data_IF_527372917378
#
_entry.id   IF_527372917378
#
_cell.length_a   1.000
_cell.length_b   1.000
_cell.length_c   1.000
_cell.angle_alpha   90.00
_cell.angle_beta   90.00
_cell.angle_gamma   90.00
#
_symmetry.space_group_name_H-M   'P 1'
#
loop_
_entity.id
_entity.type
_entity.pdbx_description
1 polymer ?
#
# COMPACT_ATOMS: atom_id res chain seq x y z
N UNK A 1 17.70 15.24 4.46
CA UNK A 1 16.76 15.03 5.20
C UNK A 1 16.08 14.10 4.61
N UNK A 2 15.00 13.24 4.78
CA UNK A 2 14.61 11.91 4.37
C UNK A 2 13.26 13.09 3.90
N UNK A 3 12.83 12.62 2.86
CA UNK A 3 11.65 12.86 2.47
C UNK A 3 10.53 12.29 3.32
N UNK A 4 9.58 12.55 2.94
CA UNK A 4 8.39 12.05 4.03
C UNK A 4 7.87 10.75 3.87
N UNK A 5 8.63 10.20 3.07
CA UNK A 5 8.36 8.49 2.64
C UNK A 5 9.57 7.36 2.93
N UNK A 6 9.59 7.69 4.06
CA UNK A 6 10.70 6.21 4.67
C UNK A 6 9.99 5.31 4.72
N UNK A 7 10.28 3.87 5.14
CA UNK A 7 9.37 2.52 5.29
C UNK A 7 8.54 2.13 6.35
N UNK A 8 8.47 3.47 7.37
CA UNK A 8 7.90 3.40 8.60
C UNK A 8 6.69 4.39 8.14
N UNK A 9 7.22 5.71 7.15
CA UNK A 9 5.59 6.56 7.43
C UNK A 9 5.15 5.76 6.13
N UNK A 10 5.58 4.82 4.91
CA UNK A 10 4.92 4.34 3.88
C UNK A 10 4.07 3.13 4.52
N UNK A 11 4.32 2.46 5.61
CA UNK A 11 4.23 1.41 6.01
C UNK A 11 2.87 1.76 6.74
N UNK A 12 2.62 2.97 7.49
CA UNK A 12 1.80 4.13 8.20
C UNK A 12 0.90 3.68 7.56
N UNK A 13 1.11 4.80 6.43
CA UNK A 13 -0.41 5.55 5.63
C UNK A 13 -0.77 4.35 4.79
N UNK A 14 -0.15 3.29 4.67
CA UNK A 14 -0.63 2.01 3.95
C UNK A 14 -1.43 0.77 5.36
N UNK A 15 -1.19 0.96 5.92
CA UNK A 15 -2.12 0.62 7.14
C UNK A 15 -3.10 0.99 7.56
N UNK A 16 -3.30 2.56 7.29
CA UNK A 16 -4.23 3.30 7.93
C UNK A 16 -5.76 2.77 6.81
N UNK A 17 -4.74 2.81 5.33
CA UNK A 17 -5.69 3.39 3.90
C UNK A 17 -6.46 2.42 4.57
N UNK A 18 -5.40 1.03 3.82
CA UNK A 18 -6.14 -0.31 3.77
C UNK A 18 -6.88 -0.97 5.21
N UNK A 19 -6.50 -0.13 6.26
CA UNK A 19 -7.80 -0.95 7.35
C UNK A 19 -8.98 -0.32 7.34
N UNK A 20 -9.02 0.94 7.14
CA UNK A 20 -10.17 1.65 6.58
C UNK A 20 -10.97 1.20 5.72
N UNK A 21 -10.13 0.63 4.60
CA UNK A 21 -10.96 0.39 3.67
C UNK A 21 -11.59 -1.31 4.05
N UNK A 22 -11.06 -2.06 4.04
CA UNK A 22 -11.07 -3.61 4.78
C UNK A 22 -12.13 -3.18 5.80
N UNK A 23 -12.30 -2.47 7.00
CA UNK A 23 -12.79 -2.52 7.79
C UNK A 23 -11.93 -3.10 9.39
N UNK A 24 -10.70 -3.19 9.38
CA UNK A 24 -9.98 -3.77 10.22
C UNK A 24 -9.91 -3.05 11.41
N UNK A 25 -10.37 -3.15 12.72
CA UNK A 25 -10.18 -2.59 13.84
C UNK A 25 -8.98 -2.77 14.65
N UNK A 26 -8.36 -3.90 14.90
CA UNK A 26 -7.58 -3.53 15.53
C UNK A 26 -6.14 -3.74 14.88
N UNK A 27 -6.04 -3.26 13.69
CA UNK A 27 -4.81 -2.97 13.22
C UNK A 27 -4.28 -3.93 12.61
N UNK A 28 -2.88 -3.61 11.49
CA UNK A 28 -3.36 -4.75 10.39
C UNK A 28 -1.81 -5.55 10.61
N UNK A 29 -1.59 -6.39 10.56
CA UNK A 29 -0.40 -6.88 10.67
C UNK A 29 0.66 -6.65 9.25
N UNK A 30 1.53 -5.97 9.03
CA UNK A 30 2.24 -5.83 7.79
C UNK A 30 3.07 -6.83 7.02
N UNK A 31 3.12 -7.90 7.59
CA UNK A 31 3.58 -9.20 7.20
C UNK A 31 2.68 -10.30 6.42
N UNK A 32 1.41 -9.71 7.17
CA UNK A 32 0.19 -10.59 6.50
C UNK A 32 -0.20 -10.83 5.51
N UNK A 33 -0.82 -11.69 4.92
CA UNK A 33 -1.55 -11.12 3.70
C UNK A 33 -2.64 -10.24 3.31
N UNK A 34 -2.91 -9.52 2.84
CA UNK A 34 -4.03 -8.56 2.59
C UNK A 34 -5.04 -9.51 2.85
N UNK A 35 -5.24 -11.02 2.01
CA UNK A 35 -5.94 -12.01 1.95
C UNK A 35 -6.97 -12.38 3.25
N UNK A 36 -5.79 -12.16 4.39
CA UNK A 36 -6.37 -12.40 5.86
C UNK A 36 -6.97 -11.77 6.62
N UNK A 37 -7.34 -10.44 5.68
CA UNK A 37 -8.10 -9.37 6.04
C UNK A 37 -9.14 -9.17 4.92
N UNK A 38 -9.97 -9.61 4.04
CA UNK A 38 -10.76 -9.72 3.37
C UNK A 38 -10.77 -8.90 2.55
N UNK A 39 -9.66 -9.28 1.89
CA UNK A 39 -9.21 -8.25 0.56
C UNK A 39 -9.94 -8.59 -0.47
N UNK A 40 -10.73 -8.22 -1.49
CA UNK A 40 -11.34 -8.65 -2.56
C UNK A 40 -10.99 -7.70 -3.73
N UNK A 41 -11.66 -8.77 -4.85
CA UNK A 41 -10.47 -7.89 -6.11
C UNK A 41 -11.26 -6.29 -6.29
N UNK A 42 -12.42 -6.26 -6.24
CA UNK A 42 -12.79 -4.54 -6.46
C UNK A 42 -12.31 -3.95 -5.10
N UNK A 43 -12.05 -4.42 -4.10
CA UNK A 43 -11.35 -3.37 -3.16
C UNK A 43 -9.98 -2.77 -3.23
N UNK A 44 -9.32 -4.54 -4.01
CA UNK A 44 -7.46 -4.14 -4.56
C UNK A 44 -7.52 -2.93 -5.51
N UNK A 45 -8.83 -3.06 -6.74
CA UNK A 45 -8.92 -2.22 -7.63
C UNK A 45 -8.83 -0.70 -7.31
N UNK A 46 -9.43 -0.92 -6.37
CA UNK A 46 -10.16 0.60 -5.18
C UNK A 46 -8.79 1.50 -5.30
N UNK A 47 -8.27 0.79 -4.25
CA UNK A 47 -7.42 1.00 -3.24
C UNK A 47 -5.78 1.02 -4.00
N UNK A 48 -5.67 -0.12 -5.47
CA UNK A 48 -4.68 0.88 -6.05
C UNK A 48 -4.57 1.85 -6.88
N UNK A 49 -6.12 2.63 -6.89
CA UNK A 49 -6.13 4.00 -7.84
C UNK A 49 -6.00 4.71 -6.51
N UNK A 50 -6.05 4.53 -5.12
CA UNK A 50 -5.98 5.71 -4.58
C UNK A 50 -4.58 5.45 -4.23
N UNK A 51 -3.77 4.74 -3.79
CA UNK A 51 -2.39 5.20 -3.63
C UNK A 51 -1.91 5.32 -4.96
N UNK A 52 -1.97 5.10 -6.31
CA UNK A 52 -1.88 5.69 -7.44
C UNK A 52 -1.78 7.43 -7.16
N UNK A 53 -2.76 7.80 -6.98
CA UNK A 53 -3.28 9.10 -6.86
C UNK A 53 -2.13 9.72 -5.53
N UNK A 54 -1.63 8.52 -4.74
CA UNK A 54 -1.27 9.64 -3.26
C UNK A 54 0.26 9.37 -3.45
N UNK A 55 0.73 8.57 -4.51
CA UNK A 55 2.25 8.35 -4.63
C UNK A 55 2.56 9.02 -5.92
N UNK A 56 1.84 9.69 -7.00
CA UNK A 56 1.86 10.26 -8.24
C UNK A 56 2.18 9.37 -9.45
N UNK A 57 2.70 7.83 -9.01
CA UNK A 57 3.04 7.26 -10.29
C UNK A 57 1.86 6.08 -10.56
N UNK A 58 2.10 6.02 -12.07
CA UNK A 58 1.04 4.69 -12.32
C UNK A 58 1.29 3.38 -11.60
N UNK A 59 0.29 2.63 -11.34
CA UNK A 59 0.69 1.46 -10.79
C UNK A 59 -0.42 0.76 -11.34
N UNK A 60 -0.26 -1.03 -11.23
CA UNK A 60 -1.28 -1.64 -11.92
C UNK A 60 -2.72 -1.94 -10.83
N UNK A 61 -3.79 -1.82 -11.38
CA UNK A 61 -4.59 -2.67 -10.49
C UNK A 61 -4.46 -3.50 -9.61
N UNK A 62 -3.61 -4.83 -10.13
CA UNK A 62 -3.17 -5.89 -9.58
C UNK A 62 -2.14 -5.70 -8.22
N UNK A 63 -1.91 -4.40 -8.31
CA UNK A 63 -0.59 -3.97 -6.68
C UNK A 63 -0.97 -4.71 -5.70
N UNK A 64 -2.49 -4.75 -5.06
CA UNK A 64 -2.23 -5.29 -4.12
C UNK A 64 -2.21 -7.30 -3.98
N UNK A 65 -2.08 -7.57 -5.12
CA UNK A 65 -2.20 -9.04 -5.98
C UNK A 65 -0.43 -9.74 -6.16
N UNK A 66 -0.09 -8.38 -6.40
CA UNK A 66 1.48 -8.52 -6.54
C UNK A 66 2.62 -8.63 -5.47
N UNK A 67 1.69 -7.47 -4.89
CA UNK A 67 2.58 -7.35 -3.56
C UNK A 67 1.74 -6.93 -2.16
N UNK A 68 1.54 -8.37 -1.68
CA UNK A 68 0.07 -9.10 -0.87
C UNK A 68 0.09 -8.52 0.91
N UNK A 69 1.39 -8.03 0.84
CA UNK A 69 1.43 -7.56 1.95
C UNK A 69 1.88 -6.01 2.48
N UNK A 70 1.66 -5.66 3.70
CA UNK A 70 2.24 -3.79 4.02
C UNK A 70 3.54 -4.26 3.67
N UNK A 71 4.16 -4.42 3.86
CA UNK A 71 5.82 -4.43 3.88
C UNK A 71 6.24 -4.84 2.29
N UNK A 72 5.46 -5.60 1.72
CA UNK A 72 5.91 -5.19 0.01
C UNK A 72 5.56 -4.48 -0.53
N UNK A 73 4.31 -4.46 -0.17
CA UNK A 73 3.93 -3.05 -0.97
C UNK A 73 4.76 -1.58 -0.56
N UNK A 74 4.89 -1.18 0.35
CA UNK A 74 5.66 -0.26 1.18
C UNK A 74 7.57 0.06 0.38
N UNK A 75 7.96 -1.14 0.24
CA UNK A 75 9.26 -1.61 -0.23
C UNK A 75 8.76 -1.37 -1.78
N UNK A 76 8.04 -1.56 -2.60
CA UNK A 76 7.82 -1.33 -3.99
C UNK A 76 7.75 0.12 -4.33
N UNK A 77 6.42 0.67 -3.27
CA UNK A 77 6.30 2.02 -3.56
C UNK A 77 7.33 2.96 -3.26
N UNK A 78 8.16 2.69 -2.23
CA UNK A 78 9.69 3.27 -2.21
C UNK A 78 10.39 3.46 -3.79
N UNK A 79 10.01 2.47 -3.86
CA UNK A 79 11.29 2.34 -5.35
C UNK A 79 10.67 2.45 -6.40
N UNK A 80 9.49 2.67 -7.19
CA UNK A 80 8.78 3.48 -7.60
C UNK A 80 9.02 5.10 -7.67
N UNK A 81 8.73 5.80 -6.31
CA UNK A 81 8.59 7.08 -5.92
C UNK A 81 9.78 7.74 -5.83
N UNK A 82 11.16 6.76 -5.41
CA UNK A 82 12.46 6.61 -5.70
C UNK A 82 12.86 7.34 -7.28
N UNK A 83 12.50 6.31 -8.14
CA UNK A 83 13.01 5.89 -9.62
C UNK A 83 12.14 7.95 -10.27
N UNK A 84 10.98 8.19 -9.93
CA UNK A 84 10.56 9.22 -9.88
C UNK A 84 11.12 10.46 -9.45
N UNK A 85 11.24 10.57 -8.47
CA UNK A 85 11.75 11.73 -7.64
C UNK A 85 12.93 12.01 -8.31
N UNK A 86 14.28 10.82 -9.25
CA UNK A 86 15.07 11.26 -9.55
C UNK A 86 14.85 12.20 -10.66
#
# INVERSE_FOLDING_TARGET
MSNAKDMDEMRAWLIERISSALKVKNGMDPDAPFSKYGLQSIDAVILAMEIEEQVGVELPPTLLWEYNTVNECASYLLTVGSEIAA
#
